data_IF_391353197514
#
_entry.id   IF_391353197514
#
_cell.length_a   1.000
_cell.length_b   1.000
_cell.length_c   1.000
_cell.angle_alpha   90.00
_cell.angle_beta   90.00
_cell.angle_gamma   90.00
#
_symmetry.space_group_name_H-M   'P 1'
#
loop_
_entity.id
_entity.type
_entity.pdbx_description
1 polymer ?
#
# COMPACT_ATOMS: atom_id res chain seq x y z
N UNK A 1 19.72 -13.12 1.10
CA UNK A 1 19.08 -11.90 1.47
C UNK A 1 17.42 -12.70 0.86
N UNK A 2 16.78 -12.66 2.14
CA UNK A 2 14.99 -13.14 1.59
C UNK A 2 14.91 -12.62 0.80
N UNK A 3 13.95 -13.05 -0.27
CA UNK A 3 13.41 -12.31 -1.33
C UNK A 3 12.19 -11.55 -0.67
N UNK A 4 11.97 -10.66 0.05
CA UNK A 4 10.76 -10.35 0.39
C UNK A 4 9.74 -10.27 -0.47
N UNK A 5 8.66 -10.81 -0.22
CA UNK A 5 7.66 -10.82 -1.10
C UNK A 5 7.03 -9.52 -1.74
N UNK A 6 7.14 -9.27 -2.46
CA UNK A 6 6.47 -7.77 -2.82
C UNK A 6 4.97 -7.64 -2.48
N UNK A 7 4.49 -6.61 -2.00
CA UNK A 7 2.73 -6.77 -1.79
C UNK A 7 2.62 -5.63 -2.74
N UNK A 8 1.48 -5.93 -2.79
CA UNK A 8 0.96 -4.93 -3.89
C UNK A 8 -0.05 -4.26 -2.07
N UNK A 9 -0.13 -2.43 -2.22
CA UNK A 9 -0.82 -1.96 -1.50
C UNK A 9 -1.95 -1.03 -1.98
N UNK A 10 -3.58 -1.19 -1.99
CA UNK A 10 -4.12 -0.49 -3.01
C UNK A 10 -4.81 -0.07 -1.61
N UNK A 11 -4.95 1.88 -2.13
CA UNK A 11 -5.07 3.06 -1.28
C UNK A 11 -6.68 3.32 -1.97
N UNK A 12 -8.15 3.01 -0.89
CA UNK A 12 -8.44 3.36 -1.86
C UNK A 12 -9.10 5.27 -1.18
N UNK A 13 -9.16 5.95 -2.09
CA UNK A 13 -9.25 7.50 -2.01
C UNK A 13 -10.56 8.31 -1.79
N UNK A 14 -10.91 8.93 -0.90
CA UNK A 14 -12.36 9.70 -0.71
C UNK A 14 -12.19 10.39 -2.12
N UNK A 15 -13.34 10.23 -3.06
CA UNK A 15 -13.60 10.57 -4.45
C UNK A 15 -12.45 10.86 -5.13
N UNK A 16 -11.58 9.77 -5.92
CA UNK A 16 -10.54 9.80 -6.29
C UNK A 16 -11.11 8.44 -7.12
N UNK A 17 -9.30 8.19 -7.73
CA UNK A 17 -8.85 6.73 -8.07
C UNK A 17 -8.34 6.53 -7.37
N UNK A 18 -7.99 4.63 -7.17
CA UNK A 18 -7.54 3.90 -6.27
C UNK A 18 -6.11 3.74 -6.64
N UNK A 19 -4.92 4.03 -5.61
CA UNK A 19 -3.99 4.00 -5.87
C UNK A 19 -3.55 3.18 -5.72
N UNK A 20 -2.65 2.09 -6.39
CA UNK A 20 -1.85 0.93 -6.08
C UNK A 20 -0.52 0.92 -6.26
N UNK A 21 0.13 0.22 -5.36
CA UNK A 21 1.63 0.40 -4.73
C UNK A 21 2.13 -1.06 -4.43
N UNK A 22 3.52 -1.29 -5.24
CA UNK A 22 4.23 -2.35 -4.91
C UNK A 22 5.23 -1.98 -3.96
N UNK A 23 5.22 -2.64 -3.04
CA UNK A 23 6.29 -2.66 -2.15
C UNK A 23 6.87 -3.80 -1.31
N UNK A 24 8.37 -3.88 -1.63
CA UNK A 24 9.34 -4.87 -0.88
C UNK A 24 9.29 -4.50 0.78
N UNK A 25 9.18 -3.17 1.26
CA UNK A 25 9.58 -3.20 2.70
C UNK A 25 8.73 -3.42 4.21
N UNK A 26 8.36 -4.53 3.70
CA UNK A 26 7.45 -5.21 4.72
C UNK A 26 7.61 -6.91 4.27
N UNK A 27 7.53 -8.27 5.22
CA UNK A 27 7.59 -9.53 5.63
C UNK A 27 6.51 -9.91 4.94
N UNK A 28 5.71 -9.63 5.39
CA UNK A 28 4.33 -10.09 5.24
C UNK A 28 3.09 -8.84 5.17
N UNK A 29 1.80 -9.69 4.39
CA UNK A 29 0.64 -8.60 4.62
C UNK A 29 -0.12 -8.31 6.49
N UNK A 30 0.67 -8.72 7.59
CA UNK A 30 -0.18 -8.19 8.80
C UNK A 30 0.93 -7.34 9.34
N UNK A 31 2.34 -7.03 8.84
CA UNK A 31 2.82 -6.31 9.02
C UNK A 31 2.70 -4.66 8.60
N UNK A 32 2.76 -4.93 7.07
CA UNK A 32 2.44 -4.18 6.26
C UNK A 32 0.78 -3.41 6.96
N UNK A 33 -0.50 -3.99 7.31
CA UNK A 33 -1.43 -3.75 7.59
C UNK A 33 -1.36 -3.14 8.86
N UNK A 34 -0.56 -3.24 9.95
CA UNK A 34 -0.06 -2.89 11.00
C UNK A 34 0.82 -1.20 10.61
N UNK A 35 1.10 -1.17 10.12
CA UNK A 35 1.99 -0.03 9.93
C UNK A 35 1.08 0.90 9.25
N UNK A 36 0.17 0.63 8.03
CA UNK A 36 -0.63 1.71 7.38
C UNK A 36 -1.84 2.01 8.45
N UNK A 37 -2.08 0.81 9.20
CA UNK A 37 -3.03 1.31 10.18
C UNK A 37 -2.44 2.46 11.71
N UNK A 38 -1.32 1.96 11.76
CA UNK A 38 -0.46 3.17 12.44
C UNK A 38 -0.12 4.26 12.42
N UNK A 39 0.04 4.64 10.86
CA UNK A 39 -0.14 5.54 10.08
C UNK A 39 -0.99 6.28 9.92
N UNK A 40 -2.43 5.84 9.50
CA UNK A 40 -3.59 6.49 9.72
C UNK A 40 -3.79 7.34 11.28
N UNK A 41 -3.64 6.30 12.30
CA UNK A 41 -4.08 6.49 13.07
C UNK A 41 -3.40 8.09 14.16
N UNK A 42 -1.99 7.62 13.85
CA UNK A 42 -1.08 8.73 14.10
C UNK A 42 -1.31 9.84 13.16
N UNK A 43 -1.89 9.54 12.33
CA UNK A 43 -2.04 10.92 11.17
C UNK A 43 -0.90 11.62 10.60
N UNK A 44 -0.38 10.59 10.22
CA UNK A 44 1.01 10.64 9.87
C UNK A 44 1.15 10.25 8.36
N UNK A 45 2.09 10.48 6.75
CA UNK A 45 2.69 10.19 6.34
C UNK A 45 2.93 8.73 6.56
N UNK A 46 2.77 7.63 5.31
CA UNK A 46 3.38 6.46 5.12
C UNK A 46 4.37 6.45 4.30
N UNK A 47 6.00 6.55 4.87
CA UNK A 47 6.72 6.01 3.83
C UNK A 47 6.93 4.64 3.46
N UNK A 48 7.60 4.69 2.34
CA UNK A 48 8.25 3.40 1.54
C UNK A 48 8.90 3.50 1.36
N UNK A 49 10.31 2.88 1.45
CA UNK A 49 11.77 2.78 0.77
C UNK A 49 11.64 1.72 0.01
N UNK A 50 11.04 0.39 -0.43
CA UNK A 50 11.19 0.00 -1.67
C UNK A 50 9.94 -0.10 -2.17
N UNK A 51 9.55 0.91 -2.88
CA UNK A 51 8.32 0.32 -3.83
C UNK A 51 8.30 1.34 -5.03
N UNK A 52 7.39 1.15 -5.76
CA UNK A 52 7.12 1.31 -7.38
C UNK A 52 5.14 1.43 -7.22
N UNK A 53 5.16 2.75 -8.34
CA UNK A 53 3.28 2.40 -8.71
C UNK A 53 3.50 1.31 -9.83
N UNK A 54 2.49 0.69 -9.88
CA UNK A 54 2.34 -0.56 -10.68
C UNK A 54 2.98 -0.79 -12.11
N UNK A 55 2.10 0.74 -12.52
CA UNK A 55 2.90 0.78 -14.17
C UNK A 55 4.07 1.17 -14.13
N UNK A 56 5.12 1.09 -13.02
CA UNK A 56 6.60 1.59 -12.96
C UNK A 56 7.32 0.46 -13.16
N UNK A 57 8.52 0.74 -13.76
CA UNK A 57 9.68 -0.27 -13.56
C UNK A 57 10.57 -0.11 -12.12
N UNK A 58 10.86 0.87 -12.10
CA UNK A 58 11.73 1.29 -11.26
C UNK A 58 11.44 1.26 -9.55
N UNK A 59 11.95 1.26 -8.88
CA UNK A 59 11.81 0.84 -7.44
C UNK A 59 12.45 2.66 -7.03
N UNK A 60 11.82 3.13 -5.76
CA UNK A 60 11.89 4.32 -5.14
C UNK A 60 11.17 4.28 -3.66
N UNK A 61 11.63 5.74 -3.32
CA UNK A 61 11.46 5.68 -2.00
C UNK A 61 9.74 7.23 -2.09
N UNK A 62 8.75 6.45 -1.36
CA UNK A 62 7.38 7.27 -1.78
C UNK A 62 6.82 7.35 -0.27
N UNK A 63 6.57 8.60 -0.53
CA UNK A 63 5.68 8.78 0.56
C UNK A 63 4.57 9.83 0.36
N UNK A 64 3.53 8.98 0.84
CA UNK A 64 2.01 9.03 0.68
C UNK A 64 1.20 9.35 1.97
N UNK A 65 0.68 10.53 1.69
CA UNK A 65 -0.19 11.23 2.34
C UNK A 65 -1.68 10.45 2.42
N UNK A 66 -1.99 10.31 3.97
CA UNK A 66 -3.14 9.27 4.26
C UNK A 66 -4.07 9.96 4.35
N UNK A 67 -4.23 11.42 4.63
CA UNK A 67 -5.81 12.13 4.93
C UNK A 67 -7.23 11.98 3.89
N UNK A 68 -6.66 11.55 2.85
CA UNK A 68 -7.99 10.99 2.07
C UNK A 68 -8.08 9.78 2.50
N UNK A 69 -7.22 8.79 2.36
CA UNK A 69 -7.72 7.63 2.82
C UNK A 69 -8.53 6.75 2.99
N UNK A 70 -9.32 6.35 2.48
CA UNK A 70 -10.75 5.88 3.20
C UNK A 70 -10.26 4.35 3.77
N UNK A 71 -9.90 3.24 3.27
CA UNK A 71 -9.02 2.02 3.44
C UNK A 71 -8.15 1.76 2.36
N UNK A 72 -7.59 0.19 2.69
CA UNK A 72 -6.58 0.03 2.31
C UNK A 72 -6.49 -1.43 1.85
N UNK A 73 -6.12 -2.22 1.11
CA UNK A 73 -6.09 -3.44 1.07
C UNK A 73 -4.47 -3.93 0.75
N UNK A 74 -4.12 -4.80 1.41
CA UNK A 74 -2.78 -5.48 0.86
C UNK A 74 -2.86 -6.92 0.43
N UNK A 75 -2.25 -7.53 -0.42
CA UNK A 75 -1.99 -8.45 -0.98
C UNK A 75 -0.78 -8.91 -1.80
N UNK A 76 -0.50 -10.11 -1.63
CA UNK A 76 0.44 -10.57 -2.24
C UNK A 76 0.61 -10.72 -4.24
N UNK A 77 -0.91 -11.25 -4.40
CA UNK A 77 -2.10 -10.71 -5.59
C UNK A 77 -2.68 -9.86 -6.73
N UNK A 78 -2.19 -9.41 -7.43
CA UNK A 78 -3.36 -8.46 -7.70
C UNK A 78 -4.37 -9.54 -8.08
N UNK A 79 -5.32 -9.61 -7.03
CA UNK A 79 -6.92 -10.01 -7.58
C UNK A 79 -7.74 -8.68 -8.28
N UNK A 80 -8.10 -8.66 -8.98
CA UNK A 80 -8.99 -7.88 -10.21
C UNK A 80 -10.47 -7.54 -9.18
N UNK A 81 -10.35 -8.66 -8.64
CA UNK A 81 -11.31 -8.68 -7.56
C UNK A 81 -11.48 -8.26 -6.29
N UNK A 82 -11.76 -6.69 -6.77
CA UNK A 82 -12.09 -5.85 -5.01
C UNK A 82 -12.99 -4.99 -5.00
N UNK A 83 -14.34 -5.31 -5.46
CA UNK A 83 -15.30 -5.13 -4.72
C UNK A 83 -16.26 -5.29 -3.91
N UNK A 84 -16.47 -5.12 -2.49
CA UNK A 84 -17.57 -5.60 -1.38
C UNK A 84 -17.10 -4.25 -0.57
N UNK A 85 -17.26 -3.07 -0.73
CA UNK A 85 -18.26 -2.21 0.19
C UNK A 85 -19.39 -2.14 -0.97
N UNK A 86 -20.55 -2.98 -0.59
CA UNK A 86 -21.73 -2.28 -0.56
C UNK A 86 -22.34 -2.74 0.93
#
# INVERSE_FOLDING_TARGET
>A
MPENVALIIRFHLMGGEDVSVISGDFDGEPEAVAAIARAMDERRSLVLMRARYDREADVNGIVINLANVVSARVSKTDSAEAGQYL
#
